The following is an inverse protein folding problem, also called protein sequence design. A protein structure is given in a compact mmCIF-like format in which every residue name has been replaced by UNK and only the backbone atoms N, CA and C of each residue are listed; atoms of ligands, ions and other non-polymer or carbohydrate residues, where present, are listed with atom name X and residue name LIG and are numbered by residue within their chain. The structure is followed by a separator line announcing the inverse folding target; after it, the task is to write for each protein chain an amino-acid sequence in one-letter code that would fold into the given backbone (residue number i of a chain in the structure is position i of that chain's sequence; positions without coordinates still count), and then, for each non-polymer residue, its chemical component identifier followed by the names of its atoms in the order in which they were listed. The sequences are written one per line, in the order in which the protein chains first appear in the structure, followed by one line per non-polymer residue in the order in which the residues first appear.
data_IF_412791812032
#
_entry.id   IF_412791812032
#
_cell.length_a   1.000
_cell.length_b   1.000
_cell.length_c   1.000
_cell.angle_alpha   90.00
_cell.angle_beta   90.00
_cell.angle_gamma   90.00
#
_symmetry.space_group_name_H-M   'P 1'
#
loop_
_entity.id
_entity.type
_entity.pdbx_description
1 polymer ?
#
# COMPACT_ATOMS: atom_id res chain seq x y z
N UNK A 1 3.43 -28.66 28.89
CA UNK A 1 4.24 -27.91 27.54
C UNK A 1 5.21 -28.64 27.00
N UNK A 2 5.93 -28.99 25.82
CA UNK A 2 7.33 -29.30 26.02
C UNK A 2 7.87 -28.51 25.46
N UNK A 3 8.83 -28.16 26.33
CA UNK A 3 9.86 -27.00 26.28
C UNK A 3 11.12 -27.29 24.72
N UNK A 4 10.10 -27.05 23.69
CA UNK A 4 11.59 -26.78 22.77
C UNK A 4 13.14 -26.82 23.06
N UNK A 5 13.57 -27.25 23.27
CA UNK A 5 15.40 -27.38 23.60
C UNK A 5 15.77 -26.47 22.11
N UNK A 6 15.65 -24.52 21.59
CA UNK A 6 16.09 -25.19 20.15
C UNK A 6 17.38 -25.48 20.60
N UNK A 7 18.15 -25.11 19.05
CA UNK A 7 19.70 -25.93 18.67
C UNK A 7 20.35 -24.56 20.22
N UNK A 8 21.05 -25.11 20.46
CA UNK A 8 22.65 -24.40 21.02
C UNK A 8 22.65 -22.95 20.43
N UNK A 9 22.28 -22.50 19.86
CA UNK A 9 22.92 -21.40 19.47
C UNK A 9 22.79 -19.81 18.75
N UNK A 10 20.72 -20.41 18.60
CA UNK A 10 19.79 -19.01 18.50
C UNK A 10 19.07 -18.85 19.65
N UNK A 11 18.94 -18.45 20.73
CA UNK A 11 18.36 -17.98 21.70
C UNK A 11 16.62 -17.49 20.70
N UNK A 12 15.67 -17.57 21.39
CA UNK A 12 14.30 -17.34 21.13
C UNK A 12 13.89 -15.51 20.71
N UNK A 13 15.13 -14.79 21.50
CA UNK A 13 15.46 -13.58 21.31
C UNK A 13 16.18 -13.29 20.25
N UNK A 14 17.24 -13.56 19.79
CA UNK A 14 17.77 -13.55 18.81
C UNK A 14 17.20 -14.19 17.19
N UNK A 15 15.85 -15.22 17.68
CA UNK A 15 15.00 -15.07 16.34
C UNK A 15 14.30 -14.12 15.84
N UNK A 16 13.28 -13.74 17.27
CA UNK A 16 12.52 -12.74 16.93
C UNK A 16 13.12 -11.20 16.41
N UNK A 17 14.45 -11.11 16.66
CA UNK A 17 15.33 -9.85 16.16
C UNK A 17 15.17 -10.31 14.34
N UNK A 18 15.98 -10.82 14.39
CA UNK A 18 16.39 -11.72 13.21
C UNK A 18 15.06 -11.32 11.89
N UNK A 19 14.30 -12.08 12.51
CA UNK A 19 12.36 -11.79 11.75
C UNK A 19 12.21 -10.45 11.80
N UNK A 20 12.29 -9.33 12.54
CA UNK A 20 12.20 -8.51 12.94
C UNK A 20 12.94 -7.27 11.49
N UNK A 21 14.46 -7.67 11.65
CA UNK A 21 15.29 -7.27 10.39
C UNK A 21 14.31 -7.63 8.94
N UNK A 22 14.23 -8.95 9.26
CA UNK A 22 14.50 -9.35 7.31
C UNK A 22 13.22 -8.63 7.03
N UNK A 23 12.09 -8.61 7.79
CA UNK A 23 10.86 -8.31 7.37
C UNK A 23 11.03 -6.56 6.85
N UNK A 24 12.11 -5.90 8.03
CA UNK A 24 12.16 -4.70 7.88
C UNK A 24 12.76 -4.12 6.63
N UNK A 25 13.88 -5.29 6.06
CA UNK A 25 14.76 -5.41 4.93
C UNK A 25 13.80 -5.45 3.71
N UNK A 26 12.60 -6.10 3.87
CA UNK A 26 11.89 -6.28 2.71
C UNK A 26 11.03 -5.18 2.62
N UNK A 27 10.57 -4.79 3.69
CA UNK A 27 9.69 -3.72 3.41
C UNK A 27 10.31 -2.12 2.95
N UNK A 28 11.54 -2.16 3.04
CA UNK A 28 12.47 -1.23 2.28
C UNK A 28 12.13 -1.57 1.14
N UNK A 29 12.82 -2.34 0.68
CA UNK A 29 12.95 -2.89 -1.19
C UNK A 29 11.41 -2.74 -1.47
N UNK A 30 10.21 -2.90 -0.68
CA UNK A 30 8.85 -2.47 -1.49
C UNK A 30 8.13 -1.39 -1.40
N UNK A 31 8.98 -0.33 -0.79
CA UNK A 31 8.73 1.06 -0.33
C UNK A 31 9.85 1.80 -1.54
N UNK A 32 11.28 1.00 -1.67
CA UNK A 32 11.88 1.70 -3.09
C UNK A 32 10.98 1.51 -4.28
N UNK A 33 10.52 0.40 -4.46
CA UNK A 33 9.69 -0.34 -5.23
C UNK A 33 8.51 0.74 -5.80
N UNK A 34 7.40 1.29 -4.53
CA UNK A 34 6.64 1.76 -4.89
C UNK A 34 6.44 3.55 -5.28
N UNK A 35 8.29 3.55 -4.61
CA UNK A 35 8.74 5.10 -5.04
C UNK A 35 8.65 5.10 -6.57
N UNK A 36 9.37 4.29 -7.11
CA UNK A 36 9.94 4.05 -8.54
C UNK A 36 8.58 4.29 -9.63
N UNK A 37 7.71 3.03 -8.88
CA UNK A 37 6.28 2.69 -9.44
C UNK A 37 5.61 4.11 -9.40
N UNK A 38 5.45 5.45 -8.55
CA UNK A 38 5.10 6.78 -8.65
C UNK A 38 6.18 7.79 -9.08
N UNK A 39 7.15 7.41 -9.70
CA UNK A 39 7.99 8.22 -10.47
C UNK A 39 7.71 8.00 -11.74
N UNK A 40 7.47 6.68 -12.19
CA UNK A 40 7.00 6.32 -13.43
C UNK A 40 5.34 7.03 -13.64
N UNK A 41 4.83 6.62 -12.93
CA UNK A 41 3.10 6.86 -12.71
C UNK A 41 3.62 8.82 -13.43
N UNK A 42 4.08 9.41 -12.62
CA UNK A 42 4.33 10.93 -13.05
C UNK A 42 5.07 11.27 -14.24
N UNK A 43 5.94 10.53 -14.66
CA UNK A 43 6.88 10.85 -15.61
C UNK A 43 5.87 10.64 -16.91
N UNK A 44 4.78 9.80 -16.99
CA UNK A 44 4.16 10.01 -18.27
C UNK A 44 3.40 11.48 -18.36
N UNK A 45 4.06 12.27 -19.45
CA UNK A 45 3.62 13.44 -19.87
C UNK A 45 2.24 13.40 -20.16
N UNK A 46 1.28 14.09 -19.58
CA UNK A 46 0.01 14.43 -19.51
C UNK A 46 0.18 15.34 -21.07
N UNK A 47 1.00 14.26 -22.25
CA UNK A 47 1.09 14.96 -23.37
C UNK A 47 -0.57 15.43 -24.08
N UNK A 48 -1.09 16.14 -23.49
CA UNK A 48 -2.17 16.64 -24.06
C UNK A 48 -2.38 16.51 -25.50
N UNK A 49 -3.54 15.25 -25.69
CA UNK A 49 -4.01 14.52 -26.77
C UNK A 49 -4.26 15.24 -28.48
N UNK A 50 -3.29 16.21 -28.63
CA UNK A 50 -3.55 16.60 -30.11
C UNK A 50 -4.00 15.23 -30.69
N UNK A 51 -5.42 15.31 -30.93
CA UNK A 51 -6.10 14.58 -31.50
C UNK A 51 -5.68 14.35 -32.98
N UNK A 52 -4.61 13.76 -33.10
CA UNK A 52 -4.19 13.79 -34.92
C UNK A 52 -4.92 12.84 -35.40
N UNK A 53 -5.95 13.33 -36.36
CA UNK A 53 -6.69 12.79 -37.11
C UNK A 53 -5.82 12.18 -38.23
N UNK A 54 -5.68 10.72 -37.86
CA UNK A 54 -4.52 10.31 -39.31
C UNK A 54 -5.63 9.66 -40.19
N UNK A 55 -5.79 10.61 -41.42
CA UNK A 55 -7.13 9.94 -42.59
C UNK A 55 -5.27 9.61 -43.74
N UNK A 56 -6.08 8.54 -44.20
CA UNK A 56 -4.97 7.61 -45.46
C UNK A 56 -4.16 8.47 -46.20
N UNK A 57 -4.69 10.09 -46.50
CA UNK A 57 -3.59 10.79 -47.35
C UNK A 57 -2.88 11.72 -46.94
N UNK A 58 -2.53 11.54 -45.15
CA UNK A 58 -1.28 11.87 -44.67
C UNK A 58 -1.41 12.26 -42.93
N UNK A 59 -1.12 12.43 -42.38
CA UNK A 59 -0.44 13.13 -40.99
C UNK A 59 -1.05 14.41 -41.42
N UNK A 60 -2.13 15.10 -40.97
CA UNK A 60 -2.40 16.23 -40.95
C UNK A 60 -2.28 16.92 -39.71
N UNK A 61 -0.85 16.80 -39.13
CA UNK A 61 -0.75 18.03 -37.71
C UNK A 61 -1.02 19.15 -37.78
N UNK A 62 -2.15 19.41 -36.99
CA UNK A 62 -2.91 20.60 -36.78
C UNK A 62 -1.95 21.26 -35.28
N UNK A 63 -0.66 21.88 -35.80
CA UNK A 63 0.28 22.58 -34.57
C UNK A 63 -0.63 23.86 -34.58
N UNK A 64 -1.74 23.47 -33.70
CA UNK A 64 -2.10 25.11 -33.01
C UNK A 64 -1.79 26.09 -32.60
N UNK A 65 -0.94 26.44 -33.11
CA UNK A 65 -0.02 28.33 -33.24
C UNK A 65 -0.62 28.92 -31.79
N UNK A 66 0.06 29.14 -30.91
CA UNK A 66 0.30 29.62 -29.91
C UNK A 66 -1.18 30.50 -29.62
N UNK A 67 -1.93 29.89 -28.96
CA UNK A 67 -3.30 31.13 -28.29
C UNK A 67 -2.86 32.09 -27.89
N UNK A 68 -3.06 33.23 -28.50
CA UNK A 68 -2.54 34.77 -27.72
C UNK A 68 -3.93 34.91 -27.47
N UNK A 69 -4.22 35.02 -25.84
CA UNK A 69 -5.32 35.31 -25.22
C UNK A 69 -5.83 36.44 -25.99
N UNK A 70 -6.60 37.16 -26.88
CA UNK A 70 -7.01 38.32 -26.94
C UNK A 70 -8.19 38.74 -26.25
N UNK A 71 -8.05 38.96 -24.94
CA UNK A 71 -8.50 40.11 -23.90
C UNK A 71 -9.49 41.05 -25.04
N UNK A 72 -10.74 40.72 -24.91
CA UNK A 72 -11.84 41.35 -26.21
C UNK A 72 -12.90 40.71 -26.71
N UNK A 73 -14.23 40.81 -26.14
CA UNK A 73 -15.41 40.12 -25.79
C UNK A 73 -16.32 40.53 -27.51
N UNK A 74 -15.14 40.35 -28.49
CA UNK A 74 -15.18 40.14 -29.87
C UNK A 74 -15.19 38.83 -30.98
N UNK A 75 -16.33 38.10 -31.20
CA UNK A 75 -16.00 36.77 -31.73
C UNK A 75 -15.21 37.26 -32.88
N UNK A 76 -13.95 36.62 -32.72
CA UNK A 76 -13.28 36.60 -34.17
C UNK A 76 -13.04 35.15 -34.97
N UNK A 77 -13.53 35.11 -35.82
CA UNK A 77 -13.69 34.50 -37.13
C UNK A 77 -12.26 33.71 -37.51
N UNK A 78 -12.33 32.83 -36.67
CA UNK A 78 -10.67 31.87 -37.01
C UNK A 78 -10.80 31.24 -38.46
N UNK A 79 -10.21 31.70 -39.84
CA UNK A 79 -10.65 31.14 -40.48
C UNK A 79 -8.71 29.87 -40.43
N UNK A 80 -9.26 28.75 -40.01
CA UNK A 80 -8.40 27.97 -40.19
C UNK A 80 -7.71 27.33 -41.97
N UNK A 81 -7.12 27.68 -42.61
CA UNK A 81 -6.20 27.31 -44.12
C UNK A 81 -5.95 25.92 -43.88
N UNK A 82 -6.79 24.95 -44.10
CA UNK A 82 -6.41 23.68 -44.60
C UNK A 82 -5.90 23.18 -45.91
N UNK A 83 -5.01 23.99 -46.63
CA UNK A 83 -4.11 23.73 -48.02
C UNK A 83 -5.05 23.14 -48.95
N UNK A 84 -5.00 21.88 -49.31
CA UNK A 84 -5.61 22.02 -50.83
C UNK A 84 -6.93 21.50 -50.44
N UNK A 85 -7.69 21.25 -49.33
CA UNK A 85 -8.96 21.10 -48.83
C UNK A 85 -10.03 21.94 -48.88
N UNK A 86 -9.74 23.85 -49.78
CA UNK A 86 -10.35 24.70 -49.41
C UNK A 86 -10.64 25.18 -47.81
N UNK A 87 -11.47 26.36 -47.86
CA UNK A 87 -11.82 26.97 -46.48
C UNK A 87 -13.08 26.35 -45.74
N UNK A 88 -12.55 25.74 -44.72
CA UNK A 88 -13.32 25.43 -44.14
C UNK A 88 -13.83 26.44 -42.72
N UNK A 89 -15.24 27.05 -42.74
CA UNK A 89 -15.83 27.97 -41.47
C UNK A 89 -15.83 27.08 -40.29
N UNK A 90 -14.68 26.97 -39.43
CA UNK A 90 -14.58 26.70 -38.41
C UNK A 90 -15.25 27.72 -37.43
N UNK A 91 -16.88 27.36 -36.61
CA UNK A 91 -17.29 28.96 -35.25
C UNK A 91 -16.91 27.81 -34.44
N UNK A 92 -16.16 28.73 -32.80
CA UNK A 92 -16.44 28.05 -31.54
C UNK A 92 -17.65 28.63 -30.82
N UNK A 93 -18.60 27.67 -30.70
CA UNK A 93 -19.75 28.48 -29.56
C UNK A 93 -19.14 28.82 -28.06
N UNK A 94 -19.54 29.87 -27.51
CA UNK A 94 -18.92 30.42 -26.50
C UNK A 94 -19.02 29.84 -25.28
N UNK A 95 -19.09 28.27 -25.47
CA UNK A 95 -19.46 27.22 -24.44
C UNK A 95 -18.04 26.24 -24.97
N UNK A 96 -16.94 26.44 -25.95
CA UNK A 96 -16.17 26.12 -26.37
C UNK A 96 -16.63 24.74 -27.43
N UNK A 97 -17.73 24.25 -27.78
CA UNK A 97 -18.13 23.45 -29.35
C UNK A 97 -17.88 23.82 -29.87
N UNK A 98 -16.52 23.52 -30.48
CA UNK A 98 -16.73 23.49 -31.89
C UNK A 98 -17.41 22.73 -33.28
N UNK A 99 -18.34 23.43 -33.96
CA UNK A 99 -18.60 23.00 -35.19
C UNK A 99 -18.07 23.19 -36.81
N UNK A 100 -17.68 21.91 -37.32
CA UNK A 100 -17.25 21.80 -38.60
C UNK A 100 -18.61 21.80 -39.12
N UNK A 101 -18.83 23.29 -40.10
CA UNK A 101 -19.59 23.50 -41.04
C UNK A 101 -19.13 22.62 -42.73
N UNK A 102 -19.58 21.92 -43.07
CA UNK A 102 -19.09 21.38 -43.95
C UNK A 102 -20.92 21.54 -45.30
N UNK A 103 -19.99 21.85 -46.31
CA UNK A 103 -21.13 22.41 -47.59
C UNK A 103 -22.43 21.34 -47.95
N UNK A 104 -22.23 20.01 -47.21
CA UNK A 104 -22.55 18.60 -47.86
C UNK A 104 -23.62 18.58 -46.66
N UNK A 105 -23.54 18.67 -45.34
CA UNK A 105 -24.55 18.38 -44.21
C UNK A 105 -24.14 18.23 -43.24
N UNK A 106 -24.57 18.16 -41.63
CA UNK A 106 -23.95 18.48 -40.18
C UNK A 106 -23.45 16.79 -40.43
N UNK A 107 -22.10 16.78 -40.66
CA UNK A 107 -21.43 15.32 -40.15
C UNK A 107 -21.92 15.59 -37.97
N UNK A 108 -23.02 15.12 -37.86
CA UNK A 108 -22.74 15.10 -36.17
C UNK A 108 -22.02 14.00 -36.14
N UNK A 109 -20.96 14.57 -35.43
CA UNK A 109 -20.08 13.30 -34.61
C UNK A 109 -20.36 12.81 -33.55
N UNK A 110 -21.63 11.83 -33.53
CA UNK A 110 -21.60 11.62 -32.38
C UNK A 110 -20.45 10.41 -31.49
N UNK A 111 -19.38 10.73 -31.15
CA UNK A 111 -18.04 10.34 -30.72
C UNK A 111 -18.33 10.71 -29.34
N UNK A 112 -19.60 10.58 -28.68
CA UNK A 112 -20.00 10.44 -27.31
C UNK A 112 -19.78 8.79 -26.77
N UNK A 113 -19.06 7.97 -27.48
CA UNK A 113 -19.16 6.42 -27.14
C UNK A 113 -17.50 6.35 -26.96
N UNK A 114 -16.41 7.66 -26.28
CA UNK A 114 -15.42 7.73 -25.92
C UNK A 114 -15.43 6.82 -24.59
N UNK A 115 -14.82 5.57 -24.45
CA UNK A 115 -14.53 4.12 -23.75
C UNK A 115 -14.54 4.55 -22.22
N UNK A 116 -15.62 4.57 -21.58
CA UNK A 116 -15.80 4.89 -20.41
C UNK A 116 -14.94 4.48 -19.19
N UNK A 117 -14.14 3.16 -19.83
CA UNK A 117 -13.38 2.06 -19.03
C UNK A 117 -11.65 3.07 -18.21
N UNK A 118 -11.30 3.79 -19.16
CA UNK A 118 -9.94 3.98 -19.47
C UNK A 118 -9.39 4.84 -18.36
N UNK A 119 -10.21 5.94 -17.48
CA UNK A 119 -10.50 6.97 -16.72
C UNK A 119 -10.75 5.93 -15.73
N UNK A 120 -11.36 5.11 -15.11
CA UNK A 120 -11.84 4.28 -14.41
C UNK A 120 -10.49 3.59 -13.94
N UNK A 121 -9.92 2.98 -14.84
CA UNK A 121 -8.89 2.22 -14.46
C UNK A 121 -7.61 3.46 -14.37
N UNK A 122 -7.25 3.96 -14.70
CA UNK A 122 -6.25 5.62 -14.05
C UNK A 122 -6.30 5.62 -12.57
N UNK A 123 -7.42 5.76 -12.29
CA UNK A 123 -7.62 6.48 -11.04
C UNK A 123 -7.73 5.09 -10.03
N UNK A 124 -8.28 3.65 -10.40
CA UNK A 124 -8.34 2.42 -9.68
C UNK A 124 -6.56 2.05 -9.28
N UNK A 125 -6.09 2.60 -10.56
CA UNK A 125 -4.59 2.20 -10.04
C UNK A 125 -3.96 3.09 -9.00
N UNK A 126 -4.46 4.69 -9.06
CA UNK A 126 -3.97 5.66 -8.67
C UNK A 126 -4.36 5.63 -6.62
N UNK A 127 -5.34 4.66 -6.62
CA UNK A 127 -6.21 4.32 -5.35
C UNK A 127 -5.39 3.28 -4.48
N UNK A 128 -4.78 2.40 -5.73
CA UNK A 128 -4.16 1.06 -5.05
C UNK A 128 -2.54 1.21 -5.23
N UNK A 129 -2.41 2.18 -5.64
CA UNK A 129 -1.00 3.13 -4.92
C UNK A 129 -0.65 3.66 -3.91
N UNK A 130 -1.61 4.79 -3.65
CA UNK A 130 -2.20 5.06 -2.42
C UNK A 130 -1.70 4.23 -1.34
N UNK A 131 -3.27 3.38 -1.40
CA UNK A 131 -2.97 2.06 -0.48
C UNK A 131 -1.80 1.37 -0.05
N UNK A 132 -0.78 0.81 -1.46
CA UNK A 132 0.04 0.35 -0.98
C UNK A 132 0.99 1.21 -0.12
N UNK A 133 1.02 2.08 -0.82
CA UNK A 133 2.09 3.56 -0.11
C UNK A 133 2.04 3.23 1.44
N UNK A 134 0.83 3.75 2.29
CA UNK A 134 -0.14 3.67 3.17
C UNK A 134 0.84 1.97 4.08
N UNK A 135 0.39 1.11 2.69
CA UNK A 135 0.13 -0.23 3.88
C UNK A 135 1.99 -0.37 4.28
N UNK A 136 3.16 -0.07 3.48
CA UNK A 136 4.51 -0.73 3.14
C UNK A 136 4.70 0.51 4.59
N UNK A 137 4.42 2.07 5.08
CA UNK A 137 4.69 2.68 5.91
C UNK A 137 4.53 2.14 7.23
N UNK A 138 3.44 1.88 7.08
CA UNK A 138 3.00 1.03 8.46
C UNK A 138 3.86 -0.25 8.71
N UNK A 139 3.91 -1.39 7.95
CA UNK A 139 4.70 -2.01 8.12
C UNK A 139 6.28 -1.85 8.44
N UNK A 140 7.14 -0.69 8.04
CA UNK A 140 8.18 -0.48 8.33
C UNK A 140 8.11 0.11 9.80
N UNK A 141 7.16 1.20 9.62
CA UNK A 141 6.82 1.38 11.48
C UNK A 141 7.09 0.27 12.69
N UNK A 142 5.98 -0.88 12.13
CA UNK A 142 5.50 -2.00 12.84
C UNK A 142 7.36 -2.91 13.16
N UNK A 143 8.02 -3.02 11.53
CA UNK A 143 8.80 -3.83 11.46
C UNK A 143 9.89 -3.09 12.70
N UNK A 144 10.06 -1.72 12.54
CA UNK A 144 10.87 -0.90 13.67
C UNK A 144 10.65 -1.22 15.32
N UNK A 145 9.21 -1.34 14.91
CA UNK A 145 8.90 -1.24 16.92
C UNK A 145 9.03 -3.13 17.13
N UNK A 146 8.85 -3.99 16.55
CA UNK A 146 9.53 -5.20 17.11
C UNK A 146 10.79 -5.30 16.89
N UNK A 147 11.97 -4.59 16.18
CA UNK A 147 12.89 -4.76 16.46
C UNK A 147 13.41 -3.57 17.78
N UNK A 148 12.71 -2.56 18.15
CA UNK A 148 13.13 -1.84 19.56
C UNK A 148 11.87 -2.69 20.72
N UNK A 149 11.04 -3.50 20.48
CA UNK A 149 10.33 -4.25 21.50
C UNK A 149 11.03 -5.59 21.56
N UNK A 150 12.13 -5.81 20.89
CA UNK A 150 12.85 -7.25 21.70
C UNK A 150 14.28 -6.48 22.01
N UNK A 151 14.66 -5.41 21.42
CA UNK A 151 15.77 -4.64 22.29
C UNK A 151 15.47 -3.99 24.03
N UNK A 152 14.63 -3.68 24.00
CA UNK A 152 14.43 -3.09 25.09
C UNK A 152 13.16 -3.83 25.68
N UNK A 153 13.30 -5.27 26.06
CA UNK A 153 12.10 -6.19 26.53
C UNK A 153 10.93 -5.63 26.59
N UNK A 154 10.50 -4.88 25.83
CA UNK A 154 8.72 -3.48 25.85
C UNK A 154 7.54 -5.01 25.61
N UNK A 155 6.87 -5.38 26.40
CA UNK A 155 6.06 -6.00 25.87
C UNK A 155 4.93 -5.44 25.14
N UNK A 156 4.52 -4.32 25.38
CA UNK A 156 3.56 -3.30 24.34
C UNK A 156 3.93 -2.93 22.80
N UNK A 157 5.33 -3.13 22.88
CA UNK A 157 5.55 -2.74 21.62
C UNK A 157 5.24 -4.12 20.84
N UNK A 158 5.95 -4.84 21.48
CA UNK A 158 5.60 -6.87 20.62
C UNK A 158 4.34 -6.94 20.27
N UNK A 159 3.96 -6.21 21.32
CA UNK A 159 1.98 -6.89 21.53
C UNK A 159 1.07 -5.67 20.41
N UNK A 160 1.47 -4.26 20.23
CA UNK A 160 1.39 -3.76 19.07
C UNK A 160 1.64 -4.62 17.10
N UNK A 161 2.77 -4.89 17.21
CA UNK A 161 2.78 -5.63 16.07
C UNK A 161 2.94 -7.24 16.10
N UNK A 162 2.20 -7.66 16.80
CA UNK A 162 1.50 -9.15 16.71
C UNK A 162 -0.04 -9.14 16.47
N UNK A 163 -0.73 -8.18 16.89
CA UNK A 163 -1.55 -7.40 16.45
C UNK A 163 -2.09 -6.99 14.90
N UNK A 164 -0.98 -5.96 14.77
CA UNK A 164 -0.67 -5.99 13.18
C UNK A 164 -0.58 -7.09 11.95
N UNK A 165 0.09 -7.65 12.62
CA UNK A 165 0.31 -8.86 12.28
C UNK A 165 -0.35 -9.61 11.68
N UNK A 166 -1.66 -10.08 12.88
CA UNK A 166 -2.23 -10.96 12.99
C UNK A 166 -3.75 -10.44 11.93
N UNK A 167 -4.10 -9.13 11.72
CA UNK A 167 -5.00 -8.46 10.79
C UNK A 167 -4.78 -8.79 9.81
N UNK A 168 -3.12 -8.38 8.86
CA UNK A 168 -2.79 -8.46 7.87
C UNK A 168 -2.56 -9.73 7.63
N UNK A 169 -2.18 -10.75 8.05
CA UNK A 169 -2.35 -12.38 7.72
C UNK A 169 -3.91 -12.61 7.78
N UNK A 170 -4.81 -12.51 8.39
CA UNK A 170 -5.99 -12.59 8.33
C UNK A 170 -6.36 -12.17 6.77
N UNK A 171 -6.52 -10.77 6.50
CA UNK A 171 -6.77 -10.17 5.37
C UNK A 171 -5.91 -10.43 3.99
N UNK A 172 -4.53 -10.83 4.46
CA UNK A 172 -3.97 -11.68 3.25
C UNK A 172 -4.16 -12.80 2.92
N UNK A 173 -4.80 -13.71 4.01
CA UNK A 173 -5.40 -14.86 3.65
C UNK A 173 -7.08 -15.01 3.08
N UNK A 174 -7.79 -14.17 3.22
CA UNK A 174 -8.87 -13.75 2.54
C UNK A 174 -8.71 -12.98 1.08
N UNK A 175 -7.74 -12.44 1.07
CA UNK A 175 -7.49 -11.89 -0.25
C UNK A 175 -6.84 -13.38 -1.34
N UNK A 176 -5.88 -14.26 -0.64
CA UNK A 176 -5.76 -15.90 -1.73
C UNK A 176 -6.71 -16.47 -1.55
N UNK A 177 -7.55 -16.80 -0.71
CA UNK A 177 -8.89 -17.69 -0.31
C UNK A 177 -10.04 -17.14 -1.94
N UNK A 178 -10.51 -15.45 -1.49
CA UNK A 178 -11.28 -15.43 -2.88
C UNK A 178 -10.43 -15.25 -4.58
N UNK A 179 -8.87 -15.01 -4.50
CA UNK A 179 -8.58 -15.12 -5.69
C UNK A 179 -8.03 -16.99 -5.92
N UNK A 180 -8.44 -17.59 -5.60
CA UNK A 180 -8.48 -19.27 -5.68
C UNK A 180 -10.13 -19.59 -6.16
N UNK A 181 -10.78 -19.22 -5.51
CA UNK A 181 -11.73 -19.40 -6.13
C UNK A 181 -12.28 -18.73 -7.43
N UNK A 182 -11.56 -17.40 -7.26
CA UNK A 182 -11.75 -16.74 -8.69
C UNK A 182 -11.50 -17.71 -10.11
N UNK A 183 -9.79 -17.94 -9.44
CA UNK A 183 -9.27 -18.74 -10.40
C UNK A 183 -10.56 -20.38 -11.10
N UNK A 184 -10.55 -20.71 -9.41
CA UNK A 184 -11.19 -21.79 -9.80
C UNK A 184 -12.54 -21.62 -10.91
N UNK A 185 -13.49 -20.94 -10.94
CA UNK A 185 -14.92 -20.49 -11.44
C UNK A 185 -14.26 -20.03 -12.76
N UNK A 186 -12.79 -19.43 -12.90
CA UNK A 186 -11.96 -18.94 -14.61
C UNK A 186 -11.90 -20.18 -15.21
N UNK A 187 -11.08 -21.11 -14.29
CA UNK A 187 -10.96 -22.67 -15.20
C UNK A 187 -12.19 -23.20 -15.83
N UNK A 188 -13.01 -23.17 -15.05
CA UNK A 188 -14.38 -24.06 -15.81
C UNK A 188 -15.40 -23.82 -16.73
N UNK A 189 -14.87 -21.90 -16.85
CA UNK A 189 -15.32 -21.12 -18.17
C UNK A 189 -14.33 -20.84 -19.35
N UNK A 190 -13.63 -21.18 -19.27
CA UNK A 190 -12.35 -20.85 -20.89
C UNK A 190 -11.37 -21.92 -20.85
N UNK A 191 -11.62 -22.50 -22.14
CA UNK A 191 -10.79 -23.05 -22.55
C UNK A 191 -9.11 -23.19 -22.82
N UNK A 192 -8.33 -22.36 -21.63
CA UNK A 192 -6.93 -21.64 -21.91
C UNK A 192 -5.79 -22.45 -20.75
N UNK A 193 -5.68 -23.41 -21.33
CA UNK A 193 -4.29 -24.46 -20.87
C UNK A 193 -3.24 -23.52 -20.85
N UNK A 194 -2.64 -22.37 -21.47
CA UNK A 194 -1.78 -21.61 -20.62
C UNK A 194 -2.09 -20.25 -19.81
N UNK A 195 -2.99 -20.10 -18.99
CA UNK A 195 -3.46 -19.16 -17.76
C UNK A 195 -3.32 -19.84 -16.85
N UNK A 196 -3.89 -21.27 -16.80
CA UNK A 196 -3.89 -21.97 -15.61
C UNK A 196 -2.65 -22.43 -14.71
N UNK A 197 -1.67 -22.47 -15.79
CA UNK A 197 -0.27 -23.17 -14.90
C UNK A 197 -0.21 -22.35 -14.10
N UNK A 198 0.07 -20.88 -14.60
CA UNK A 198 1.18 -19.77 -14.20
C UNK A 198 -0.01 -19.28 -12.70
N UNK A 199 -1.69 -19.81 -12.86
CA UNK A 199 -2.18 -19.43 -12.05
C UNK A 199 -1.92 -20.12 -10.32
N UNK A 200 -1.74 -21.82 -10.89
CA UNK A 200 -1.87 -22.71 -10.06
C UNK A 200 -0.27 -22.55 -9.38
N UNK A 201 0.83 -22.30 -10.33
CA UNK A 201 1.84 -22.27 -9.61
C UNK A 201 2.28 -21.24 -8.75
N UNK A 202 1.25 -19.49 -8.96
CA UNK A 202 1.83 -18.52 -7.78
C UNK A 202 0.86 -18.92 -6.78
N UNK A 203 -0.55 -19.67 -6.91
CA UNK A 203 -1.01 -20.17 -5.67
C UNK A 203 -0.85 -20.97 -4.83
N UNK A 204 0.40 -21.95 -5.43
CA UNK A 204 1.10 -22.96 -4.35
C UNK A 204 2.22 -22.20 -3.56
N UNK A 205 3.25 -21.37 -4.45
CA UNK A 205 4.29 -20.28 -4.20
C UNK A 205 3.62 -19.43 -2.63
N UNK A 206 2.31 -18.59 -3.17
CA UNK A 206 1.53 -17.52 -2.00
C UNK A 206 1.27 -18.57 -0.73
N UNK A 207 0.66 -20.12 -0.88
CA UNK A 207 0.79 -20.79 0.13
C UNK A 207 1.53 -21.30 1.19
N UNK A 208 2.73 -21.05 0.18
CA UNK A 208 4.01 -21.36 0.66
C UNK A 208 4.85 -20.27 2.01
N UNK A 209 4.56 -19.55 1.35
CA UNK A 209 4.54 -17.74 1.83
C UNK A 209 4.04 -18.02 2.98
N UNK A 210 2.61 -17.83 2.71
CA UNK A 210 1.45 -18.16 4.28
C UNK A 210 2.46 -18.67 5.56
N UNK A 211 2.82 -20.11 5.05
CA UNK A 211 2.71 -20.89 5.74
C UNK A 211 3.93 -20.37 6.60
N UNK A 212 4.87 -19.49 5.90
CA UNK A 212 6.44 -19.52 6.13
C UNK A 212 6.25 -18.13 7.12
N UNK A 213 5.40 -17.34 6.72
CA UNK A 213 4.91 -16.14 7.48
C UNK A 213 4.03 -16.51 8.84
N UNK A 214 3.06 -17.58 8.52
CA UNK A 214 2.54 -18.22 9.75
C UNK A 214 3.47 -18.63 11.29
N UNK A 215 4.45 -19.33 10.43
CA UNK A 215 5.66 -19.81 11.56
C UNK A 215 6.62 -18.57 12.20
N UNK A 216 6.96 -17.69 11.59
CA UNK A 216 7.55 -16.44 12.22
C UNK A 216 6.48 -15.49 13.02
N UNK A 217 5.56 -15.20 12.70
CA UNK A 217 3.95 -14.93 13.48
C UNK A 217 4.38 -15.44 14.91
N UNK A 218 3.96 -17.22 14.86
CA UNK A 218 4.15 -17.93 16.61
C UNK A 218 5.56 -17.52 16.80
N UNK A 219 6.49 -17.62 16.27
CA UNK A 219 7.83 -17.89 16.70
C UNK A 219 7.45 -16.28 17.97
N UNK A 220 7.26 -15.55 17.32
CA UNK A 220 7.19 -13.81 17.77
C UNK A 220 6.35 -14.44 18.69
N UNK A 221 5.25 -14.82 18.48
CA UNK A 221 3.85 -14.45 19.22
C UNK A 221 4.72 -15.35 20.63
N UNK A 222 5.31 -16.92 20.96
CA UNK A 222 5.90 -17.58 21.56
C UNK A 222 6.99 -16.63 22.30
N UNK A 223 7.58 -15.58 21.86
CA UNK A 223 8.90 -14.64 22.19
C UNK A 223 7.72 -13.91 23.48
N UNK A 224 6.62 -13.11 22.46
CA UNK A 224 6.19 -12.43 23.89
C UNK A 224 5.06 -12.86 24.65
N UNK A 225 4.46 -14.07 24.65
CA UNK A 225 5.01 -15.05 25.80
C UNK A 225 5.29 -15.24 27.43
N UNK A 226 7.22 -15.17 26.77
CA UNK A 226 7.99 -15.52 27.72
C UNK A 226 8.48 -14.14 28.33
N UNK A 227 8.17 -12.90 27.23
CA UNK A 227 8.54 -11.67 28.07
C UNK A 227 7.55 -11.33 29.16
N UNK A 228 6.41 -11.93 28.69
CA UNK A 228 4.65 -11.28 30.05
C UNK A 228 5.00 -12.23 30.82
N UNK A 229 5.69 -13.25 30.72
CA UNK A 229 5.76 -14.72 32.24
C UNK A 229 6.96 -13.96 33.17
N UNK A 230 8.03 -13.79 32.47
CA UNK A 230 8.95 -12.53 33.25
C UNK A 230 8.47 -11.09 34.10
N UNK A 231 7.96 -10.64 33.09
CA UNK A 231 7.45 -9.14 33.81
C UNK A 231 7.10 -9.66 35.07
N UNK A 232 5.49 -10.76 34.76
CA UNK A 232 4.78 -10.99 35.95
C UNK A 232 5.31 -11.51 36.66
N UNK A 233 6.83 -12.25 36.75
CA UNK A 233 7.65 -12.90 38.11
C UNK A 233 8.03 -11.77 38.75
N UNK A 234 8.39 -10.92 38.12
CA UNK A 234 9.19 -9.76 38.85
C UNK A 234 7.73 -9.02 39.62
N UNK A 235 6.53 -8.45 39.47
CA UNK A 235 5.74 -8.03 39.74
C UNK A 235 5.29 -8.78 41.13
N UNK A 236 5.22 -10.24 40.99
CA UNK A 236 4.70 -10.85 42.37
C UNK A 236 6.20 -10.84 43.27
N UNK A 237 7.11 -11.17 42.82
CA UNK A 237 8.41 -11.11 44.14
C UNK A 237 8.35 -9.58 44.36
N UNK A 238 8.37 -8.36 44.16
CA UNK A 238 7.94 -7.50 44.79
C UNK A 238 6.92 -7.15 45.62
N UNK A 239 5.91 -7.51 45.39
CA UNK A 239 4.64 -7.78 46.28
C UNK A 239 4.74 -8.67 47.22
N UNK A 240 5.44 -9.95 47.41
CA UNK A 240 6.01 -10.76 48.35
C UNK A 240 7.32 -10.24 48.99
N UNK A 241 8.31 -9.45 48.13
CA UNK A 241 9.34 -8.79 49.25
C UNK A 241 8.78 -7.86 49.99
N UNK A 242 7.56 -7.04 49.91
CA UNK A 242 6.81 -6.23 50.57
C UNK A 242 6.32 -6.75 51.82
N UNK A 243 5.39 -7.67 51.89
CA UNK A 243 4.91 -8.10 52.60
C UNK A 243 5.86 -9.44 53.90
N UNK A 244 6.40 -9.86 53.36
CA UNK A 244 7.45 -10.52 54.41
C UNK A 244 8.05 -9.06 55.09
N UNK A 245 8.34 -8.09 54.96
CA UNK A 245 9.18 -6.76 56.15
C UNK A 245 8.04 -7.05 56.88
N UNK A 246 8.35 -6.87 58.51
CA UNK A 246 7.72 -6.99 59.74
C UNK A 246 7.39 -5.31 60.19
N UNK A 247 7.87 -4.39 59.16
CA UNK A 247 8.23 -3.11 59.45
C UNK A 247 7.11 -2.33 58.66
N UNK A 248 6.29 -1.71 58.96
CA UNK A 248 5.59 -1.18 58.25
C UNK A 248 6.55 0.28 57.58
N UNK A 249 6.88 0.66 56.30
CA UNK A 249 7.36 1.53 55.63
C UNK A 249 6.79 2.79 55.17
N UNK A 250 7.19 3.84 56.20
CA UNK A 250 5.96 5.18 55.94
C UNK A 250 6.72 6.14 54.52
N UNK A 251 6.05 5.81 53.81
CA UNK A 251 6.54 6.81 52.74
C UNK A 251 6.37 8.80 53.08
N UNK A 252 7.78 9.37 52.94
CA UNK A 252 7.69 10.61 53.46
C UNK A 252 7.10 11.50 52.35
N UNK A 253 6.99 12.64 52.95
CA UNK A 253 6.65 13.75 51.55
C UNK A 253 7.01 13.73 50.34
N UNK A 254 8.84 13.26 50.79
CA UNK A 254 9.59 13.90 49.69
C UNK A 254 9.99 12.06 49.06
N UNK A 255 9.28 11.59 49.29
CA UNK A 255 9.17 9.93 48.54
C UNK A 255 9.95 9.41 48.84
N UNK A 256 10.56 9.58 49.98
CA UNK A 256 11.55 8.59 50.31
C UNK A 256 11.17 7.58 51.57
N UNK A 257 11.26 5.86 51.42
CA UNK A 257 10.84 5.30 52.02
C UNK A 257 11.92 5.37 53.22
N UNK A 258 11.05 5.15 54.49
CA UNK A 258 12.23 5.51 55.42
C UNK A 258 11.82 4.38 56.76
N UNK A 259 12.10 2.99 56.92
CA UNK A 259 11.66 2.13 58.06
C UNK A 259 11.39 3.24 59.59
N UNK A 260 10.03 2.88 59.71
CA UNK A 260 9.40 3.17 61.14
C UNK A 260 9.49 3.08 62.33
N UNK A 261 10.99 2.21 62.46
CA UNK A 261 11.49 2.37 63.86
C UNK A 261 12.68 3.30 64.16
N UNK A 262 13.17 4.09 62.57
CA UNK A 262 14.17 5.41 62.65
C UNK A 262 13.20 6.81 62.51
N UNK A 263 11.71 6.43 63.19
CA UNK A 263 10.87 8.08 63.47
C UNK A 263 10.46 7.97 64.74
N UNK A 264 11.06 6.66 65.80
CA UNK A 264 10.72 7.05 67.50
C UNK A 264 12.18 7.99 68.23
#
# INVERSE_FOLDING_TARGET
MARLKGCCCCGLRGGAKSVGVFFLVISLLMLIGVIVAWAVCYSVPTESQGFGVDTPEGTFGLNVGESRSVIGGRSEKVEVNLGKLGRYGASVSDRGHVSLHTPGGELRSDNNHLVPGLDGLAKGVQIALICCTVYVLLAVIFNSLLIHGVEYDSSCAVLAWLVFYGIHFVLHSLVVVVGLIACLVMVGSVNVNGVILPGIIGGVVDIGVCALLWFWWVLVLTFYRELRDATRGFKYQREVSLQDSPTPLVCTPNGQLIKAEECA
#
